data_IF_256359566981
#
_entry.id   IF_256359566981
#
_cell.length_a   1.000
_cell.length_b   1.000
_cell.length_c   1.000
_cell.angle_alpha   90.00
_cell.angle_beta   90.00
_cell.angle_gamma   90.00
#
_symmetry.space_group_name_H-M   'P 1'
#
loop_
_entity.id
_entity.type
_entity.pdbx_description
1 polymer ?
#
# COMPACT_ATOMS: atom_id res chain seq x y z
N UNK A 1 19.04 -7.08 1.03
CA UNK A 1 18.28 -7.04 1.84
C UNK A 1 17.21 -6.81 2.33
N UNK A 2 16.23 -7.46 2.72
CA UNK A 2 14.58 -6.80 2.58
C UNK A 2 14.20 -5.50 3.61
N UNK A 3 13.52 -5.30 2.66
CA UNK A 3 13.07 -4.09 3.61
C UNK A 3 12.20 -4.39 4.66
N UNK A 4 12.01 -3.94 5.49
CA UNK A 4 11.16 -4.16 6.65
C UNK A 4 10.13 -3.23 7.24
N UNK A 5 10.22 -2.38 6.69
CA UNK A 5 8.91 -1.11 6.20
C UNK A 5 8.56 -0.91 4.99
N UNK A 6 7.21 -0.60 4.59
CA UNK A 6 7.18 -0.53 3.71
C UNK A 6 6.93 1.22 3.17
N UNK A 7 7.92 2.05 2.26
CA UNK A 7 7.99 2.85 1.63
C UNK A 7 6.84 3.96 1.90
N UNK A 8 5.37 3.58 1.79
CA UNK A 8 4.44 4.79 2.16
C UNK A 8 3.35 3.32 2.66
N UNK A 9 2.37 4.24 3.12
CA UNK A 9 1.31 3.39 3.65
C UNK A 9 0.17 4.55 3.50
N UNK A 10 -0.92 3.94 3.00
CA UNK A 10 -2.64 4.40 3.13
C UNK A 10 -3.77 3.95 4.16
N UNK A 11 -3.73 4.31 4.43
CA UNK A 11 -4.75 3.73 5.96
C UNK A 11 -6.13 4.75 5.78
N UNK A 12 -7.30 3.56 5.53
CA UNK A 12 -8.72 4.49 5.99
C UNK A 12 -9.47 3.59 6.99
N UNK A 13 -9.51 3.93 8.16
CA UNK A 13 -10.18 3.24 9.56
C UNK A 13 -9.55 1.69 9.41
N UNK A 14 -9.91 0.97 9.33
CA UNK A 14 -9.59 -0.68 9.48
C UNK A 14 -8.45 -1.13 8.50
N UNK A 15 -8.51 -0.40 7.52
CA UNK A 15 -7.92 -1.00 5.68
C UNK A 15 -6.69 -0.02 5.33
N UNK A 16 -5.71 -0.96 5.03
CA UNK A 16 -4.28 -0.36 4.84
C UNK A 16 -3.91 -0.66 3.67
N UNK A 17 -3.27 -0.21 3.02
CA UNK A 17 -2.41 -0.54 1.67
C UNK A 17 -1.20 -0.01 2.43
N UNK A 18 -0.28 -0.84 2.15
CA UNK A 18 1.50 -0.72 2.12
C UNK A 18 1.88 -0.84 0.93
N UNK A 19 3.05 -0.14 0.20
CA UNK A 19 3.34 0.32 -1.00
C UNK A 19 5.10 0.25 -0.41
N UNK A 20 5.10 -0.97 -1.38
CA UNK A 20 6.88 -1.56 -1.24
C UNK A 20 7.10 -1.39 -2.52
N UNK A 21 8.71 -0.75 -2.14
CA UNK A 21 9.43 0.04 -3.53
C UNK A 21 10.63 -1.68 -3.67
N UNK A 22 10.43 -1.90 -5.05
CA UNK A 22 11.85 -3.38 -5.17
C UNK A 22 12.25 -2.21 -6.36
N UNK A 23 13.58 -2.76 -5.92
CA UNK A 23 14.24 -2.27 -6.90
C UNK A 23 15.14 -3.24 -8.21
N UNK A 24 14.99 -3.52 -9.21
CA UNK A 24 15.11 -4.37 -9.80
C UNK A 24 16.55 -4.50 -10.97
N UNK A 25 16.78 -5.07 -11.73
CA UNK A 25 17.68 -4.42 -12.57
C UNK A 25 17.22 -3.62 -13.85
N UNK A 26 16.17 -3.55 -14.23
CA UNK A 26 15.12 -3.26 -15.17
C UNK A 26 14.60 -2.03 -15.12
N UNK A 27 14.49 -1.56 -13.38
CA UNK A 27 14.20 -0.09 -12.54
C UNK A 27 13.36 -0.80 -11.55
N UNK A 28 13.01 0.58 -11.22
CA UNK A 28 11.62 0.27 -9.77
C UNK A 28 10.47 -0.06 -9.68
N UNK A 29 9.98 -1.31 -9.06
CA UNK A 29 8.74 -1.05 -8.98
C UNK A 29 8.61 -1.32 -7.46
N UNK A 30 6.74 -0.40 -7.90
CA UNK A 30 6.21 -0.85 -6.64
C UNK A 30 5.22 -1.74 -6.60
N UNK A 31 5.15 -2.52 -5.21
CA UNK A 31 4.13 -3.51 -5.29
C UNK A 31 3.07 -3.18 -3.76
N UNK A 32 2.09 -3.45 -3.93
CA UNK A 32 1.06 -2.89 -2.86
C UNK A 32 0.59 -4.02 -2.26
N UNK A 33 0.32 -4.10 -0.64
CA UNK A 33 -0.16 -4.94 -0.26
C UNK A 33 -1.40 -4.80 0.64
N UNK A 34 -2.63 -5.34 0.53
CA UNK A 34 -3.92 -4.96 1.00
C UNK A 34 -4.45 -5.70 2.41
N UNK A 35 -4.48 -5.23 3.59
CA UNK A 35 -5.03 -5.72 4.80
C UNK A 35 -6.03 -4.73 5.08
N UNK A 36 -6.51 -5.90 6.28
CA UNK A 36 -7.65 -5.54 7.35
C UNK A 36 -6.77 -5.47 8.75
N UNK A 37 -7.07 -4.71 9.44
CA UNK A 37 -6.40 -4.98 10.80
C UNK A 37 -8.05 -5.44 11.36
N UNK A 38 -7.33 -6.24 12.53
CA UNK A 38 -8.79 -6.67 13.21
C UNK A 38 -7.93 -6.85 14.62
N UNK A 39 -8.66 -7.29 15.62
CA UNK A 39 -8.35 -6.70 17.10
C UNK A 39 -8.65 -8.26 17.21
N UNK A 40 -7.50 -9.09 18.13
CA UNK A 40 -8.15 -10.69 18.50
C UNK A 40 -7.83 -10.20 19.75
N UNK A 41 -8.45 -10.02 21.09
CA UNK A 41 -8.33 -9.87 22.23
C UNK A 41 -7.38 -8.65 22.40
N UNK A 42 -6.51 -8.46 22.95
CA UNK A 42 -5.09 -7.65 22.99
C UNK A 42 -4.04 -7.57 22.22
N UNK A 43 -4.64 -8.33 21.26
CA UNK A 43 -3.67 -8.31 20.16
C UNK A 43 -4.19 -7.43 18.81
N UNK A 44 -3.66 -6.74 17.87
CA UNK A 44 -3.74 -6.68 16.58
C UNK A 44 -3.45 -7.46 15.45
N UNK A 45 -3.88 -7.69 14.55
CA UNK A 45 -3.57 -8.57 13.67
C UNK A 45 -4.21 -8.12 12.27
N UNK A 46 -3.59 -8.65 11.27
CA UNK A 46 -4.17 -8.61 9.55
C UNK A 46 -4.48 -9.25 9.21
N UNK A 47 -5.83 -9.18 8.09
CA UNK A 47 -6.20 -10.23 7.40
C UNK A 47 -6.26 -9.96 6.00
N UNK A 48 -6.18 -10.90 5.33
CA UNK A 48 -6.16 -10.21 3.67
C UNK A 48 -7.82 -10.67 2.92
N UNK A 49 -8.66 -11.15 4.19
CA UNK A 49 -10.23 -11.25 3.81
C UNK A 49 -10.95 -9.89 4.41
N UNK A 50 -12.12 -9.59 3.63
CA UNK A 50 -12.88 -8.42 3.65
C UNK A 50 -13.93 -8.43 3.68
N UNK A 51 -14.66 -8.23 4.22
CA UNK A 51 -16.23 -8.37 4.40
C UNK A 51 -16.63 -7.45 3.40
N UNK A 52 -18.18 -7.54 3.18
CA UNK A 52 -18.66 -6.49 2.37
C UNK A 52 -18.51 -4.62 2.84
N UNK A 53 -18.78 -4.61 4.11
CA UNK A 53 -18.96 -3.21 4.59
C UNK A 53 -17.13 -2.79 4.35
N UNK A 54 -16.43 -3.30 4.10
CA UNK A 54 -14.82 -3.36 4.03
C UNK A 54 -14.89 -2.70 2.56
N UNK A 55 -15.37 -3.01 1.36
CA UNK A 55 -14.92 -3.26 0.44
C UNK A 55 -14.80 -1.73 -0.60
N UNK A 56 -15.88 -0.59 0.26
CA UNK A 56 -15.86 0.69 -0.37
C UNK A 56 -14.37 1.70 0.10
N UNK A 57 -14.16 0.94 1.40
CA UNK A 57 -12.85 1.52 1.90
C UNK A 57 -12.00 1.17 1.52
N UNK A 58 -11.41 -0.22 0.78
CA UNK A 58 -10.50 -0.78 0.43
C UNK A 58 -10.09 -0.55 -1.13
N UNK A 59 -11.38 0.04 -1.87
CA UNK A 59 -11.54 0.52 -2.84
C UNK A 59 -11.06 2.27 -2.93
N UNK A 60 -10.71 3.00 -1.94
CA UNK A 60 -10.43 4.37 -1.69
C UNK A 60 -9.09 4.11 -1.64
N UNK A 61 -8.75 3.08 -0.21
CA UNK A 61 -7.27 3.00 0.03
C UNK A 61 -6.27 2.83 -1.62
N UNK A 62 -7.07 1.96 -2.01
CA UNK A 62 -6.18 1.56 -3.20
C UNK A 62 -6.31 2.68 -4.73
N UNK A 63 -7.05 3.43 -4.62
CA UNK A 63 -7.26 4.60 -5.55
C UNK A 63 -6.39 5.77 -4.64
N UNK A 64 -6.09 5.72 -3.55
CA UNK A 64 -4.91 6.45 -3.32
C UNK A 64 -3.77 5.74 -3.40
N UNK A 65 -3.28 4.49 -3.03
CA UNK A 65 -2.19 4.24 -3.52
C UNK A 65 -1.62 4.01 -4.52
N UNK A 66 -2.48 4.22 -5.83
CA UNK A 66 -2.28 4.15 -7.23
C UNK A 66 -1.86 5.68 -7.32
N UNK A 67 -2.65 6.75 -6.84
CA UNK A 67 -2.08 8.20 -7.08
C UNK A 67 -1.23 8.29 -6.56
N UNK A 68 -0.57 7.82 -5.19
CA UNK A 68 0.58 8.32 -4.65
C UNK A 68 1.54 7.19 -5.49
N UNK A 69 1.65 6.52 -6.25
CA UNK A 69 2.88 5.51 -7.18
C UNK A 69 2.66 6.47 -8.08
N UNK A 70 1.80 7.35 -8.59
CA UNK A 70 1.83 7.55 -9.77
C UNK A 70 2.63 8.85 -10.28
N UNK A 71 2.29 9.54 -9.31
CA UNK A 71 2.74 10.76 -8.77
C UNK A 71 4.40 10.49 -8.20
N UNK A 72 4.88 9.41 -7.80
CA UNK A 72 6.21 9.19 -7.76
C UNK A 72 7.35 8.88 -8.71
N UNK A 73 6.10 8.17 -9.51
CA UNK A 73 7.03 7.38 -11.05
C UNK A 73 6.70 9.16 -12.13
N UNK A 74 5.85 10.07 -11.79
CA UNK A 74 5.85 11.09 -12.51
C UNK A 74 7.20 12.05 -11.97
N UNK A 75 7.57 11.79 -10.98
CA UNK A 75 8.72 12.91 -10.52
C UNK A 75 10.32 12.24 -11.00
N UNK A 76 9.99 10.89 -10.88
CA UNK A 76 11.30 10.66 -11.02
C UNK A 76 11.46 10.77 -12.73
N UNK A 77 10.26 10.60 -13.62
CA UNK A 77 10.50 11.16 -15.21
C UNK A 77 11.08 12.43 -15.40
N UNK A 78 10.17 13.12 -14.49
CA UNK A 78 10.48 14.89 -14.49
C UNK A 78 11.91 15.24 -14.26
N UNK A 79 11.92 14.46 -12.90
CA UNK A 79 13.47 15.05 -12.83
C UNK A 79 14.78 14.18 -13.76
N UNK A 80 14.33 13.52 -14.68
CA UNK A 80 15.22 13.00 -15.77
C UNK A 80 15.28 13.77 -16.71
N UNK A 81 14.58 14.75 -16.88
CA UNK A 81 14.22 15.43 -18.19
C UNK A 81 15.09 17.02 -18.07
#
# INVERSE_FOLDING_TARGET
MSASKPTHEVRLGLIKAAIWLNQTRVGDRYNVTLTRLFRNGDVWKESTHFGRDDLLQAEKVLDQAHTWIHQQERNDKTSGD
#
